data_IF_344308818080
#
_entry.id   IF_344308818080
#
_cell.length_a   1.000
_cell.length_b   1.000
_cell.length_c   1.000
_cell.angle_alpha   90.00
_cell.angle_beta   90.00
_cell.angle_gamma   90.00
#
_symmetry.space_group_name_H-M   'P 1'
#
loop_
_entity.id
_entity.type
_entity.pdbx_description
1 polymer ?
#
# COMPACT_ATOMS: atom_id res chain seq x y z
N UNK A 1 -5.50 -13.92 -7.69
CA UNK A 1 -5.61 -14.48 -6.13
C UNK A 1 -4.48 -15.58 -6.57
N UNK A 2 -3.32 -15.52 -5.06
CA UNK A 2 -2.48 -16.54 -5.14
C UNK A 2 -3.35 -17.62 -4.70
N UNK A 3 -2.78 -18.82 -5.41
CA UNK A 3 -3.73 -19.86 -4.08
C UNK A 3 -2.48 -21.03 -4.36
N UNK A 4 -1.61 -21.28 -5.30
CA UNK A 4 -0.75 -21.78 -5.32
C UNK A 4 0.71 -21.77 -4.41
N UNK A 5 1.34 -22.87 -3.80
CA UNK A 5 2.59 -22.42 -2.77
C UNK A 5 3.30 -22.00 -3.52
N UNK A 6 3.26 -22.11 -4.71
CA UNK A 6 4.59 -21.73 -5.66
C UNK A 6 4.26 -20.23 -5.89
N UNK A 7 3.27 -19.28 -5.80
CA UNK A 7 3.20 -18.07 -6.08
C UNK A 7 3.13 -17.21 -5.02
N UNK A 8 3.40 -18.01 -3.81
CA UNK A 8 3.40 -17.39 -2.73
C UNK A 8 5.08 -17.43 -2.62
N UNK A 9 5.79 -18.27 -3.07
CA UNK A 9 6.95 -18.03 -2.86
C UNK A 9 7.74 -16.95 -3.30
N UNK A 10 7.25 -16.72 -4.85
CA UNK A 10 7.50 -15.45 -5.75
C UNK A 10 7.50 -14.49 -4.94
N UNK A 11 6.42 -14.21 -4.65
CA UNK A 11 5.51 -13.25 -3.67
C UNK A 11 6.60 -12.75 -2.66
N UNK A 12 6.85 -13.53 -1.58
CA UNK A 12 7.60 -13.78 -0.67
C UNK A 12 9.32 -12.69 -1.41
N UNK A 13 9.53 -13.65 -2.16
CA UNK A 13 10.77 -13.17 -2.80
C UNK A 13 10.82 -11.90 -3.12
N UNK A 14 9.45 -11.36 -4.12
CA UNK A 14 9.74 -9.93 -4.14
C UNK A 14 9.44 -9.00 -3.40
N UNK A 15 8.45 -9.56 -2.42
CA UNK A 15 8.49 -8.34 -1.02
C UNK A 15 9.99 -8.56 -0.43
N UNK A 16 10.88 -9.47 -0.34
CA UNK A 16 11.80 -9.39 0.16
C UNK A 16 13.50 -8.63 -0.44
N UNK A 17 12.97 -8.51 -1.49
CA UNK A 17 13.87 -7.77 -2.61
C UNK A 17 13.20 -6.17 -2.22
N UNK A 18 11.54 -6.01 -2.45
CA UNK A 18 11.58 -4.70 -2.54
C UNK A 18 11.84 -3.96 -1.40
N UNK A 19 11.92 -4.67 0.47
CA UNK A 19 11.77 -4.29 1.58
C UNK A 19 12.76 -3.74 1.85
N UNK A 20 13.97 -4.51 0.58
CA UNK A 20 15.33 -4.37 1.56
C UNK A 20 15.85 -3.04 0.69
N UNK A 21 15.17 -2.91 -1.01
CA UNK A 21 15.69 -1.45 -1.62
C UNK A 21 15.09 -0.35 -0.82
N UNK A 22 14.00 -0.50 -0.28
CA UNK A 22 13.21 0.65 0.41
C UNK A 22 14.41 1.10 1.51
N UNK A 23 14.77 0.11 2.35
CA UNK A 23 15.68 0.12 3.36
C UNK A 23 16.89 0.51 2.64
N UNK A 24 17.44 0.48 1.73
CA UNK A 24 18.96 1.03 1.27
C UNK A 24 18.98 2.33 0.75
N UNK A 25 17.45 2.78 -0.01
CA UNK A 25 17.22 3.95 0.07
C UNK A 25 17.25 5.00 0.96
N UNK A 26 16.92 4.43 1.57
CA UNK A 26 16.70 5.40 3.24
C UNK A 26 18.09 5.12 4.41
N UNK A 27 18.90 4.61 3.59
CA UNK A 27 20.12 4.32 4.41
C UNK A 27 19.57 3.82 5.45
N UNK A 28 18.70 2.86 5.64
CA UNK A 28 18.28 2.58 6.82
C UNK A 28 18.63 0.81 7.14
N UNK A 29 19.73 0.52 6.41
CA UNK A 29 20.30 -0.79 6.62
C UNK A 29 20.85 -0.99 7.88
N UNK A 30 20.31 -2.25 8.90
CA UNK A 30 21.06 -2.26 10.00
C UNK A 30 22.13 -3.60 10.40
N UNK A 31 22.72 -3.40 9.02
CA UNK A 31 23.85 -4.51 8.94
C UNK A 31 24.69 -4.28 7.41
N UNK A 32 25.88 -4.66 7.86
CA UNK A 32 27.13 -4.61 6.11
C UNK A 32 26.29 -5.12 5.08
N UNK A 33 26.71 -4.92 3.90
CA UNK A 33 26.21 -5.70 2.39
C UNK A 33 26.33 -6.86 2.31
N UNK A 34 27.78 -7.50 3.07
CA UNK A 34 27.47 -8.76 3.39
C UNK A 34 26.75 -10.17 3.55
N UNK A 35 25.74 -9.52 4.25
CA UNK A 35 24.62 -10.08 5.09
C UNK A 35 23.17 -10.13 4.07
N UNK A 36 23.49 -9.06 3.21
CA UNK A 36 22.38 -8.90 2.36
C UNK A 36 21.45 -10.00 1.55
N UNK A 37 22.36 -11.05 1.11
CA UNK A 37 21.92 -12.49 0.93
C UNK A 37 21.17 -13.19 1.96
N UNK A 38 21.71 -13.16 3.04
CA UNK A 38 21.12 -13.71 4.26
C UNK A 38 19.59 -13.38 4.29
N UNK A 39 19.40 -12.22 4.75
CA UNK A 39 18.65 -11.50 5.21
C UNK A 39 17.43 -10.94 4.44
N UNK A 40 17.58 -11.17 2.84
CA UNK A 40 16.66 -11.58 2.07
C UNK A 40 15.78 -12.58 1.98
N UNK A 41 16.71 -13.93 2.22
CA UNK A 41 16.80 -15.04 2.28
C UNK A 41 15.34 -15.32 3.64
N UNK A 42 15.88 -14.80 4.92
CA UNK A 42 15.23 -15.44 6.20
C UNK A 42 13.98 -13.99 5.89
N UNK A 43 14.16 -13.15 5.28
CA UNK A 43 12.88 -12.39 5.59
C UNK A 43 11.87 -12.90 4.22
N UNK A 44 12.32 -13.50 2.94
CA UNK A 44 11.43 -14.25 2.32
C UNK A 44 10.84 -15.51 2.91
N UNK A 45 11.15 -16.12 3.94
CA UNK A 45 10.67 -17.65 4.23
C UNK A 45 9.97 -16.69 5.53
N UNK A 46 9.85 -15.72 6.22
CA UNK A 46 9.65 -15.13 7.11
C UNK A 46 7.96 -14.98 6.49
N UNK A 47 7.80 -14.09 5.06
CA UNK A 47 6.81 -13.89 4.44
C UNK A 47 6.06 -15.01 3.99
N UNK A 48 7.03 -15.59 3.28
CA UNK A 48 5.78 -17.27 3.30
C UNK A 48 5.02 -17.34 3.93
N UNK A 49 5.97 -17.76 4.87
CA UNK A 49 5.10 -18.70 6.77
C UNK A 49 3.64 -17.54 6.74
N UNK A 50 4.08 -16.43 6.92
CA UNK A 50 2.83 -15.34 7.17
C UNK A 50 1.86 -15.22 6.00
N UNK A 51 2.85 -15.59 4.57
CA UNK A 51 1.01 -15.57 3.82
C UNK A 51 0.10 -16.84 3.79
N UNK A 52 0.92 -17.76 3.91
CA UNK A 52 -0.02 -19.02 4.39
C UNK A 52 -0.68 -19.18 5.46
N UNK A 53 -0.44 -18.53 6.36
CA UNK A 53 -1.02 -18.55 7.78
C UNK A 53 -2.48 -17.50 7.81
N UNK A 54 -1.59 -16.41 6.99
CA UNK A 54 -2.86 -15.31 6.29
C UNK A 54 -4.21 -15.93 5.85
N UNK A 55 -3.53 -16.84 4.68
CA UNK A 55 -4.45 -16.75 3.64
C UNK A 55 -5.63 -18.30 3.88
N UNK A 56 -4.67 -19.17 4.80
CA UNK A 56 -5.10 -20.47 5.22
C UNK A 56 -6.00 -20.18 6.28
N UNK A 57 -5.99 -19.19 7.00
CA UNK A 57 -6.78 -19.20 8.55
C UNK A 57 -8.52 -19.22 7.85
N UNK A 58 -9.42 -19.88 8.59
CA UNK A 58 -10.75 -20.21 8.59
C UNK A 58 -11.46 -18.79 8.36
N UNK A 59 -11.84 -18.71 6.82
CA UNK A 59 -12.90 -17.21 6.98
C UNK A 59 -13.91 -16.66 7.84
N UNK A 60 -13.83 -16.12 8.80
CA UNK A 60 -14.84 -15.57 9.55
C UNK A 60 -14.84 -14.11 8.64
N UNK A 61 -16.33 -13.39 8.93
CA UNK A 61 -16.29 -12.17 8.47
C UNK A 61 -15.24 -11.03 8.55
N UNK A 62 -14.54 -10.94 10.57
CA UNK A 62 -13.48 -10.26 10.54
C UNK A 62 -12.34 -10.95 10.14
N UNK A 63 -11.79 -12.16 9.49
CA UNK A 63 -10.74 -12.13 9.08
C UNK A 63 -10.31 -12.66 7.85
N UNK A 64 -10.45 -11.70 6.52
CA UNK A 64 -10.92 -12.05 5.49
C UNK A 64 -9.16 -11.33 5.08
N UNK A 65 -8.54 -12.08 4.67
CA UNK A 65 -6.79 -11.41 4.02
C UNK A 65 -7.23 -12.24 2.47
N UNK A 66 -6.88 -11.62 0.88
CA UNK A 66 -6.35 -12.13 -0.45
C UNK A 66 -5.28 -11.24 -0.24
N UNK A 67 -3.85 -12.34 -0.86
CA UNK A 67 -2.77 -12.06 -1.84
C UNK A 67 -3.50 -11.56 -3.27
N UNK A 68 -3.12 -10.19 -3.27
CA UNK A 68 -3.64 -10.26 -4.99
C UNK A 68 -1.96 -9.70 -5.82
N UNK A 69 -2.09 -10.29 -6.76
CA UNK A 69 -0.94 -10.66 -7.94
C UNK A 69 -1.23 -9.99 -9.46
N UNK A 70 0.42 -9.63 -9.72
CA UNK A 70 -0.09 -8.59 -11.17
C UNK A 70 0.93 -9.65 -11.63
N UNK A 71 0.23 -10.35 -12.73
CA UNK A 71 1.71 -10.93 -14.08
C UNK A 71 1.43 -10.44 -14.74
N UNK A 72 2.84 -10.40 -15.94
CA UNK A 72 2.89 -9.95 -17.09
C UNK A 72 2.84 -10.88 -18.12
N UNK A 73 2.73 -11.63 -18.90
CA UNK A 73 2.72 -12.47 -20.46
C UNK A 73 4.44 -12.75 -20.39
N UNK A 74 4.85 -13.66 -20.65
CA UNK A 74 6.09 -13.49 -20.36
C UNK A 74 7.25 -13.57 -19.83
N UNK A 75 6.80 -12.66 -18.42
CA UNK A 75 7.69 -12.41 -16.99
C UNK A 75 7.18 -13.09 -15.89
N UNK A 76 5.86 -13.72 -16.05
CA UNK A 76 5.40 -14.09 -14.98
C UNK A 76 4.73 -13.06 -13.83
N UNK A 77 4.98 -13.26 -12.37
CA UNK A 77 4.60 -12.55 -11.53
C UNK A 77 5.37 -11.53 -11.14
N UNK A 78 5.05 -10.01 -11.53
CA UNK A 78 5.81 -8.82 -11.20
C UNK A 78 5.32 -7.55 -10.10
N UNK A 79 4.12 -8.18 -9.50
CA UNK A 79 3.73 -7.43 -8.31
C UNK A 79 2.87 -8.43 -7.48
N UNK A 80 3.28 -7.77 -6.25
CA UNK A 80 1.62 -8.53 -5.17
C UNK A 80 1.19 -7.27 -4.13
N UNK A 81 -0.07 -7.50 -3.26
CA UNK A 81 -0.33 -6.25 -2.15
C UNK A 81 -1.40 -7.80 -1.60
N UNK A 82 -1.47 -7.32 -0.41
CA UNK A 82 -1.82 -8.13 0.43
C UNK A 82 -3.21 -7.08 0.57
N UNK A 83 -4.69 -7.28 0.59
CA UNK A 83 -5.96 -6.86 1.32
C UNK A 83 -6.37 -7.79 2.39
N UNK A 84 -6.53 -7.02 3.27
CA UNK A 84 -7.10 -7.84 5.02
C UNK A 84 -8.20 -7.01 5.27
N UNK A 85 -9.27 -7.71 6.16
CA UNK A 85 -10.39 -6.74 7.02
C UNK A 85 -9.09 -7.03 8.64
N UNK A 86 -9.40 -5.82 8.94
CA UNK A 86 -8.35 -5.71 10.20
C UNK A 86 -9.92 -5.31 11.08
N UNK A 87 -9.41 -6.10 12.43
CA UNK A 87 -10.38 -5.29 14.01
C UNK A 87 -9.34 -4.73 14.83
N UNK A 88 -10.02 -3.50 15.69
CA UNK A 88 -8.68 -2.88 16.96
C UNK A 88 -8.28 -2.20 16.23
N UNK A 89 -7.90 -0.92 16.73
CA UNK A 89 -7.27 0.54 16.61
C UNK A 89 -6.12 0.25 15.74
N UNK A 90 -6.51 0.52 14.28
CA UNK A 90 -5.06 1.26 13.39
C UNK A 90 -5.05 2.83 13.69
N UNK A 91 -4.05 3.16 14.64
CA UNK A 91 -3.45 4.60 14.94
C UNK A 91 -1.99 4.58 14.20
N UNK A 92 -2.12 5.76 13.37
CA UNK A 92 -0.80 6.52 13.14
C UNK A 92 -0.29 7.32 14.28
N UNK A 93 0.82 6.74 14.94
CA UNK A 93 1.22 7.69 15.69
C UNK A 93 1.52 8.86 14.85
N UNK A 94 1.98 8.91 14.09
CA UNK A 94 2.48 10.25 13.23
C UNK A 94 1.69 11.46 13.02
N UNK A 95 0.01 11.18 12.62
CA UNK A 95 -0.95 12.24 12.78
C UNK A 95 -1.80 11.95 13.89
N UNK A 96 -1.94 11.53 14.76
CA UNK A 96 -2.66 10.91 15.61
C UNK A 96 -4.26 10.37 15.25
N UNK A 97 -4.27 10.42 13.84
CA UNK A 97 -5.50 9.87 13.69
C UNK A 97 -5.90 7.88 13.67
N UNK A 98 -6.96 7.40 14.48
CA UNK A 98 -7.13 6.27 14.96
C UNK A 98 -8.25 5.57 14.02
N UNK A 99 -8.63 4.86 13.64
CA UNK A 99 -9.29 4.39 13.24
C UNK A 99 -10.25 3.46 14.46
N UNK A 100 -11.53 3.88 14.78
CA UNK A 100 -12.37 3.82 15.89
C UNK A 100 -12.13 2.25 16.54
N UNK A 101 -11.82 2.35 17.61
CA UNK A 101 -12.46 1.10 18.84
C UNK A 101 -13.19 0.24 18.49
N UNK A 102 -12.70 -1.46 17.66
CA UNK A 102 -14.19 -2.07 17.48
C UNK A 102 -14.69 -1.94 16.02
N UNK A 103 -14.32 -1.59 15.15
CA UNK A 103 -14.99 -1.32 13.73
C UNK A 103 -13.81 -2.15 13.03
N UNK A 104 -14.65 -2.43 11.72
CA UNK A 104 -13.89 -3.35 11.07
C UNK A 104 -13.37 -2.76 10.09
N UNK A 105 -12.15 -2.95 9.50
CA UNK A 105 -12.03 -1.72 8.24
C UNK A 105 -10.71 -2.56 7.51
N UNK A 106 -10.69 -2.46 6.10
CA UNK A 106 -10.14 -2.73 4.79
C UNK A 106 -8.94 -1.92 4.86
N UNK A 107 -7.74 -3.03 4.76
CA UNK A 107 -6.34 -2.59 4.73
C UNK A 107 -5.49 -3.18 3.58
N UNK A 108 -4.62 -2.43 3.25
CA UNK A 108 -3.65 -2.59 1.96
C UNK A 108 -2.38 -2.87 3.07
N UNK A 109 -1.72 -3.89 2.90
CA UNK A 109 -0.27 -3.96 2.81
C UNK A 109 0.84 -4.65 2.13
N UNK A 110 1.86 -4.70 2.35
CA UNK A 110 2.66 -5.48 1.14
C UNK A 110 2.55 -5.52 0.20
N UNK A 111 2.52 -4.46 -0.59
CA UNK A 111 1.95 -3.61 -2.10
C UNK A 111 4.06 -3.39 -2.40
N UNK A 112 4.34 -4.25 -3.41
CA UNK A 112 5.66 -4.89 -3.86
C UNK A 112 5.45 -4.88 -5.24
N UNK A 113 6.15 -4.26 -6.25
CA UNK A 113 6.84 -4.34 -7.67
C UNK A 113 8.06 -4.70 -7.94
N UNK A 114 8.20 -5.49 -9.12
CA UNK A 114 9.94 -5.74 -9.43
C UNK A 114 9.84 -4.75 -10.32
N UNK A 115 11.53 -4.53 -9.82
CA UNK A 115 11.92 -3.18 -10.74
C UNK A 115 11.88 -3.04 -11.92
N UNK A 116 12.21 -4.04 -12.50
CA UNK A 116 11.78 -3.76 -14.18
C UNK A 116 10.34 -3.45 -14.31
N UNK A 117 9.43 -4.13 -13.86
CA UNK A 117 7.90 -3.60 -14.22
C UNK A 117 7.31 -2.56 -13.63
N UNK A 118 8.09 -1.39 -12.77
CA UNK A 118 7.58 -0.59 -12.28
C UNK A 118 6.97 0.75 -13.52
N UNK A 119 6.35 0.90 -13.23
CA UNK A 119 5.98 2.34 -14.25
C UNK A 119 5.04 2.11 -15.11
N UNK A 120 4.42 0.52 -15.16
CA UNK A 120 3.70 0.01 -16.40
C UNK A 120 2.49 -0.22 -15.65
N UNK A 121 1.91 0.50 -15.13
CA UNK A 121 0.67 0.47 -14.27
C UNK A 121 0.35 -0.76 -13.01
N UNK A 122 1.08 -1.87 -12.79
CA UNK A 122 1.01 -3.23 -12.21
C UNK A 122 0.23 -2.57 -10.49
N UNK A 123 1.45 -1.64 -10.21
CA UNK A 123 0.69 -1.02 -8.69
C UNK A 123 -0.51 -0.62 -8.95
N UNK A 124 -0.83 0.10 -9.93
CA UNK A 124 -2.75 1.03 -10.45
C UNK A 124 -3.48 -0.71 -10.16
N UNK A 125 -3.32 -1.10 -11.31
CA UNK A 125 -4.11 -2.40 -10.96
C UNK A 125 -4.72 -3.38 -10.21
N UNK A 126 -3.66 -3.22 -9.33
CA UNK A 126 -3.62 -4.30 -8.23
C UNK A 126 -4.31 -3.69 -7.41
N UNK A 127 -4.18 -2.05 -7.07
CA UNK A 127 -4.93 -1.30 -6.32
C UNK A 127 -6.88 -0.98 -6.80
N UNK A 128 -6.98 -0.58 -8.15
CA UNK A 128 -8.29 -0.76 -8.28
C UNK A 128 -8.63 -2.58 -8.12
N UNK A 129 -7.95 -3.66 -8.61
CA UNK A 129 -8.56 -5.08 -7.99
C UNK A 129 -8.95 -4.90 -6.69
N UNK A 130 -7.90 -4.42 -5.55
CA UNK A 130 -8.19 -4.00 -4.14
C UNK A 130 -9.79 -3.35 -3.51
N UNK A 131 -9.59 -2.42 -4.87
CA UNK A 131 -10.87 -1.66 -4.46
C UNK A 131 -12.16 -2.54 -4.28
N UNK A 132 -12.25 -3.58 -5.54
CA UNK A 132 -13.33 -4.07 -5.97
C UNK A 132 -13.41 -5.08 -4.86
N UNK A 133 -12.66 -6.12 -4.25
CA UNK A 133 -12.40 -6.57 -3.06
C UNK A 133 -12.68 -6.28 -1.69
N UNK A 134 -12.40 -5.28 -1.45
CA UNK A 134 -13.06 -4.41 -0.45
C UNK A 134 -14.62 -3.89 -0.31
N UNK A 135 -14.70 -3.34 -2.20
CA UNK A 135 -16.15 -2.98 -2.24
C UNK A 135 -17.19 -4.18 -1.91
N UNK A 136 -16.79 -5.81 -2.12
CA UNK A 136 -17.40 -7.03 -2.36
C UNK A 136 -17.44 -7.31 -0.92
N UNK A 137 -16.65 -7.01 0.14
CA UNK A 137 -16.61 -7.02 1.42
C UNK A 137 -17.74 -6.14 2.39
N UNK A 138 -18.22 -5.02 1.76
CA UNK A 138 -19.09 -3.61 2.44
C UNK A 138 -18.53 -2.50 2.66
N UNK A 139 -17.06 -2.69 2.13
CA UNK A 139 -16.15 -1.78 2.82
C UNK A 139 -16.70 0.13 2.40
N UNK A 140 -16.43 0.75 3.17
CA UNK A 140 -16.93 2.40 2.54
C UNK A 140 -15.85 2.69 2.81
N UNK A 141 -14.47 2.70 3.46
CA UNK A 141 -12.70 2.89 3.13
C UNK A 141 -12.32 1.96 3.05
N UNK A 142 -10.89 2.20 2.27
CA UNK A 142 -9.93 1.39 2.22
C UNK A 142 -8.50 2.13 3.19
N UNK A 143 -7.64 1.21 3.97
CA UNK A 143 -6.45 2.00 4.38
C UNK A 143 -5.27 1.58 4.63
N UNK A 144 -4.11 2.44 4.17
CA UNK A 144 -2.78 1.87 4.06
C UNK A 144 -1.92 3.02 4.66
N UNK A 145 -0.74 2.14 5.28
CA UNK A 145 0.72 2.87 5.49
C UNK A 145 1.03 3.24 4.89
N UNK A 146 1.93 4.72 4.39
CA UNK A 146 3.28 4.69 4.07
C UNK A 146 4.54 5.52 4.61
N UNK A 147 5.75 5.22 3.93
CA UNK A 147 6.55 5.95 4.85
C UNK A 147 6.46 7.36 4.24
N UNK A 148 6.71 8.22 4.88
CA UNK A 148 7.21 9.84 4.64
C UNK A 148 7.92 9.86 3.46
N UNK A 149 9.67 8.68 3.55
CA UNK A 149 10.26 8.94 2.52
C UNK A 149 9.91 8.34 1.23
N UNK A 150 8.63 7.55 0.99
CA UNK A 150 8.50 6.59 0.04
C UNK A 150 7.45 7.31 -1.00
N UNK A 151 8.17 8.25 -2.18
CA UNK A 151 8.10 9.19 -2.79
C UNK A 151 6.74 8.66 -4.19
N UNK A 152 7.51 7.08 -3.80
CA UNK A 152 7.24 6.62 -5.17
C UNK A 152 5.32 6.14 -4.97
N UNK A 153 5.46 5.69 -3.78
CA UNK A 153 4.02 4.69 -3.02
C UNK A 153 3.21 6.36 -3.07
N UNK A 154 3.57 7.22 -2.20
CA UNK A 154 3.04 8.57 -1.89
C UNK A 154 2.31 9.22 -3.30
N UNK A 155 3.10 9.18 -4.51
CA UNK A 155 2.09 9.31 -5.38
C UNK A 155 1.44 8.76 -5.86
N UNK A 156 1.49 7.25 -5.91
CA UNK A 156 0.65 6.39 -6.16
C UNK A 156 -1.01 7.04 -5.50
N UNK A 157 -0.85 6.33 -4.22
CA UNK A 157 -1.55 6.76 -3.35
C UNK A 157 -2.06 8.02 -3.94
N UNK A 158 -1.91 9.06 -3.60
CA UNK A 158 -2.82 10.11 -4.20
C UNK A 158 -3.30 10.22 -5.01
N UNK A 159 -2.59 9.96 -6.34
CA UNK A 159 -4.10 9.79 -7.25
C UNK A 159 -4.84 8.43 -7.63
N UNK A 160 -4.76 7.62 -6.14
CA UNK A 160 -5.98 7.57 -5.73
C UNK A 160 -6.91 7.84 -4.88
N UNK A 161 -6.50 9.29 -4.22
CA UNK A 161 -7.75 9.99 -3.67
C UNK A 161 -7.33 9.94 -2.35
N UNK A 162 -6.06 8.78 -1.99
CA UNK A 162 -5.73 8.62 -0.69
C UNK A 162 -5.56 9.99 0.37
N UNK A 163 -5.60 9.99 1.60
CA UNK A 163 -5.42 11.29 2.18
C UNK A 163 -5.45 10.99 3.67
N UNK A 164 -4.99 11.58 4.94
CA UNK A 164 -4.81 11.41 6.27
C UNK A 164 -6.62 11.39 6.68
N UNK A 165 -6.32 9.86 7.41
CA UNK A 165 -7.68 10.08 7.63
C UNK A 165 -8.69 11.27 8.75
N UNK A 166 -8.15 12.34 8.88
CA UNK A 166 -8.63 13.52 9.60
C UNK A 166 -8.91 14.67 8.24
N UNK A 167 -8.36 14.04 7.03
CA UNK A 167 -8.62 14.71 5.41
C UNK A 167 -7.70 15.79 4.91
N UNK A 168 -6.72 15.63 5.79
CA UNK A 168 -5.41 16.61 5.69
C UNK A 168 -5.08 15.92 4.58
N UNK A 169 -4.46 16.99 3.31
CA UNK A 169 -3.34 15.80 2.09
C UNK A 169 -1.96 15.61 2.52
N UNK A 170 -1.80 14.56 1.57
CA UNK A 170 -0.58 13.62 2.39
C UNK A 170 0.49 14.31 2.47
N UNK A 171 1.09 15.59 1.29
CA UNK A 171 1.66 16.64 1.38
C UNK A 171 2.33 17.50 2.80
N UNK A 172 1.16 17.26 3.50
CA UNK A 172 0.78 18.22 4.88
C UNK A 172 0.89 16.89 6.14
N UNK A 173 0.17 16.01 5.63
CA UNK A 173 0.81 14.86 6.89
C UNK A 173 1.83 14.42 7.11
N UNK A 174 2.74 14.78 6.56
CA UNK A 174 4.41 14.69 6.43
C UNK A 174 4.96 15.77 6.91
N UNK A 175 4.68 17.40 7.03
CA UNK A 175 5.51 18.00 7.51
C UNK A 175 6.15 17.77 8.77
N UNK A 176 7.45 17.94 8.96
CA UNK A 176 8.21 17.86 10.16
C UNK A 176 7.38 18.99 11.54
N UNK A 177 6.92 18.23 12.20
CA UNK A 177 6.27 19.20 13.25
C UNK A 177 4.91 18.61 13.75
N UNK A 178 4.36 18.05 13.24
CA UNK A 178 2.75 17.20 13.70
C UNK A 178 3.62 16.06 14.96
N UNK A 179 3.78 16.77 15.48
CA UNK A 179 4.21 15.15 17.15
C UNK A 179 4.56 14.35 16.88
N UNK A 180 5.99 14.21 16.27
CA UNK A 180 7.16 13.43 16.70
C UNK A 180 7.77 12.82 17.61
N UNK A 181 7.52 13.64 18.90
CA UNK A 181 8.78 13.28 20.04
C UNK A 181 8.95 12.37 20.50
N UNK A 182 7.84 11.09 20.22
CA UNK A 182 7.56 9.46 20.95
C UNK A 182 7.71 8.35 20.54
N UNK A 183 7.85 8.56 19.21
CA UNK A 183 7.70 7.38 18.49
C UNK A 183 8.53 5.87 18.46
N UNK A 184 8.30 4.82 18.73
CA UNK A 184 8.82 3.54 18.96
C UNK A 184 9.72 3.62 17.52
N UNK A 185 10.70 3.01 17.36
CA UNK A 185 11.97 3.46 16.60
C UNK A 185 11.75 2.41 15.11
N UNK A 186 10.21 1.61 15.08
CA UNK A 186 9.45 0.62 14.10
C UNK A 186 8.38 1.28 13.28
N UNK A 187 7.90 2.40 13.78
CA UNK A 187 6.87 2.88 12.93
C UNK A 187 7.16 4.73 12.91
N UNK A 188 8.14 5.07 13.44
CA UNK A 188 9.39 5.93 12.93
C UNK A 188 8.85 6.71 11.19
N UNK A 189 7.67 7.59 10.79
CA UNK A 189 7.39 8.05 9.74
C UNK A 189 6.76 7.39 8.63
N UNK A 190 5.78 6.43 9.13
CA UNK A 190 4.60 5.77 8.89
C UNK A 190 3.42 6.73 8.72
N UNK A 191 2.57 7.24 7.85
CA UNK A 191 1.30 7.72 7.91
C UNK A 191 0.29 6.87 7.47
N UNK A 192 -0.57 7.11 8.06
CA UNK A 192 -1.76 6.21 7.85
C UNK A 192 -2.74 7.25 6.94
N UNK A 193 -2.89 6.47 5.79
CA UNK A 193 -3.93 6.83 5.06
C UNK A 193 -5.35 5.86 4.69
N UNK A 194 -6.31 6.89 4.19
CA UNK A 194 -7.53 6.29 3.70
C UNK A 194 -7.77 7.10 2.51
N UNK A 195 -8.79 5.89 1.62
CA UNK A 195 -9.58 6.37 0.62
C UNK A 195 -10.84 6.22 1.01
N UNK A 196 -12.17 6.89 0.28
CA UNK A 196 -13.42 6.34 0.20
C UNK A 196 -12.79 5.25 -1.20
N UNK A 197 -14.34 4.10 -0.89
CA UNK A 197 -14.42 3.10 -1.90
C UNK A 197 -15.70 3.90 -3.10
N UNK A 198 -16.02 3.04 -4.49
CA UNK A 198 -14.31 2.35 -5.14
C UNK A 198 -13.53 3.30 -5.30
N UNK A 199 -11.82 2.94 -5.56
CA UNK A 199 -11.00 3.97 -6.01
C UNK A 199 -11.20 4.07 -6.83
N UNK A 200 -11.39 5.84 -7.06
CA UNK A 200 -11.19 6.46 -8.59
C UNK A 200 -9.45 7.10 -8.46
N UNK A 201 -9.08 6.65 -9.97
CA UNK A 201 -7.85 7.86 -10.36
C UNK A 201 -8.19 8.83 -10.43
N UNK A 202 -7.38 10.48 -9.62
CA UNK A 202 -8.11 11.21 -9.95
C UNK A 202 -7.92 11.43 -11.50
N UNK A 203 -8.81 12.44 -11.84
CA UNK A 203 -8.36 12.60 -13.55
C UNK A 203 -7.12 13.52 -13.35
N UNK A 204 -6.51 13.37 -14.21
CA UNK A 204 -5.11 14.15 -14.80
C UNK A 204 -5.25 15.57 -14.43
N UNK A 205 -5.33 16.73 -13.23
CA UNK A 205 -5.29 18.17 -13.57
C UNK A 205 -5.15 18.98 -14.69
N UNK A 206 -4.27 18.13 -15.71
CA UNK A 206 -3.96 18.59 -17.16
C UNK A 206 -5.53 18.43 -18.63
N UNK A 207 -6.68 17.81 -18.21
CA UNK A 207 -7.52 17.78 -18.70
C UNK A 207 -8.73 19.03 -17.84
N UNK A 208 -8.78 19.32 -16.80
CA UNK A 208 -9.35 20.69 -16.48
C UNK A 208 -8.93 21.46 -16.67
N UNK A 209 -7.82 21.77 -17.26
CA UNK A 209 -7.11 23.56 -17.85
C UNK A 209 -7.46 23.50 -19.33
N UNK A 210 -8.16 22.53 -19.96
CA UNK A 210 -8.38 22.63 -21.27
C UNK A 210 -10.04 23.01 -21.67
N UNK A 211 -10.91 23.16 -20.56
CA UNK A 211 -12.41 23.79 -20.94
C UNK A 211 -12.69 25.08 -20.76
N UNK A 212 -11.15 25.81 -20.54
CA UNK A 212 -12.09 27.05 -19.93
C UNK A 212 -11.64 28.08 -20.98
N UNK A 213 -11.84 28.23 -22.36
CA UNK A 213 -12.63 29.43 -22.86
C UNK A 213 -13.27 29.48 -24.61
N UNK A 214 -14.24 29.14 -24.25
CA UNK A 214 -15.10 28.88 -25.40
C UNK A 214 -16.36 30.50 -24.86
N UNK A 215 -16.16 31.59 -24.72
CA UNK A 215 -16.82 32.96 -25.40
C UNK A 215 -17.09 33.16 -26.54
N UNK A 216 -18.69 32.41 -26.17
CA UNK A 216 -18.84 32.30 -27.93
C UNK A 216 -19.90 34.39 -27.75
N UNK A 217 -18.58 34.91 -28.50
CA UNK A 217 -19.74 36.20 -28.64
C UNK A 217 -21.01 36.50 -29.30
N UNK A 218 -22.20 36.62 -28.76
CA UNK A 218 -23.72 37.06 -29.72
C UNK A 218 -23.08 37.98 -30.46
N UNK A 219 -23.48 37.88 -31.58
CA UNK A 219 -24.20 39.65 -32.19
C UNK A 219 -25.13 39.08 -33.16
#
# INVERSE_FOLDING_TARGET
MATEAEEFEVAAELRAVAFYEDLEARQALPFPPRFVATFRREFAQRERRALRERTNRPSGPSRRCLCLMAKIPDKGLVGCLDVSVRDGPCCSQVNGACVGDGEEYVYIDNVAVDAGARRRGSASAMLEASSDVAASWGAGFIYTHVHADNVAARRLYHAYGFRAPNGTPISEALSPGAGAAWMSSRLQGLVLLRAPLPLMQAASEKAAAAVGDCTCGAK
#
